data_IF_748298409570
#
_entry.id   IF_748298409570
#
_cell.length_a   1.000
_cell.length_b   1.000
_cell.length_c   1.000
_cell.angle_alpha   90.00
_cell.angle_beta   90.00
_cell.angle_gamma   90.00
#
_symmetry.space_group_name_H-M   'P 1'
#
loop_
_entity.id
_entity.type
_entity.pdbx_description
1 polymer ?
#
# COMPACT_ATOMS: atom_id res chain seq x y z
N UNK A 1 8.86 -42.94 -55.24
CA UNK A 1 9.65 -44.44 -55.93
C UNK A 1 9.56 -45.70 -55.25
N UNK A 2 8.72 -46.67 -55.75
CA UNK A 2 9.31 -48.09 -55.46
C UNK A 2 10.22 -48.43 -54.24
N UNK A 3 9.14 -49.12 -52.94
CA UNK A 3 8.92 -50.78 -53.37
C UNK A 3 10.68 -51.37 -52.15
N UNK A 4 10.26 -52.08 -51.66
CA UNK A 4 10.86 -53.41 -51.69
C UNK A 4 10.25 -54.11 -50.11
N UNK A 5 8.99 -55.08 -50.28
CA UNK A 5 9.29 -56.07 -49.08
C UNK A 5 10.37 -56.64 -49.52
N UNK A 6 10.94 -57.64 -48.22
CA UNK A 6 11.00 -59.01 -48.01
C UNK A 6 11.14 -59.58 -46.83
N UNK A 7 9.95 -60.76 -47.33
CA UNK A 7 9.27 -61.49 -45.91
C UNK A 7 10.81 -62.88 -45.92
N UNK A 8 11.61 -62.60 -44.67
CA UNK A 8 12.06 -64.17 -44.70
C UNK A 8 11.29 -64.59 -43.59
N UNK A 9 10.64 -66.18 -43.65
CA UNK A 9 10.36 -67.13 -42.68
C UNK A 9 11.29 -68.32 -42.22
N UNK A 10 12.02 -68.59 -41.00
CA UNK A 10 12.47 -69.31 -40.72
C UNK A 10 12.32 -69.59 -38.93
N UNK A 11 11.62 -70.67 -39.00
CA UNK A 11 11.75 -71.73 -37.84
C UNK A 11 12.93 -71.28 -36.69
N UNK A 12 12.24 -71.73 -35.34
CA UNK A 12 13.57 -71.68 -34.42
C UNK A 12 13.17 -72.19 -32.74
N UNK A 13 11.85 -72.50 -32.80
CA UNK A 13 11.27 -72.82 -31.54
C UNK A 13 12.21 -73.37 -30.51
N UNK A 14 13.23 -73.47 -30.31
CA UNK A 14 13.94 -73.50 -29.49
C UNK A 14 14.70 -72.51 -28.97
N UNK A 15 14.77 -71.48 -29.89
CA UNK A 15 15.32 -70.29 -29.14
C UNK A 15 14.86 -69.35 -28.10
N UNK A 16 13.28 -69.75 -28.41
CA UNK A 16 12.34 -68.88 -27.22
C UNK A 16 12.41 -69.29 -25.81
N UNK A 17 12.27 -70.49 -25.43
CA UNK A 17 12.53 -71.21 -23.99
C UNK A 17 13.89 -70.13 -22.93
N UNK A 18 15.11 -69.86 -23.86
CA UNK A 18 15.96 -69.37 -23.14
C UNK A 18 16.26 -67.77 -23.10
N UNK A 19 15.19 -66.90 -23.98
CA UNK A 19 14.86 -66.04 -24.07
C UNK A 19 14.06 -65.40 -23.60
N UNK A 20 12.73 -66.52 -23.13
CA UNK A 20 12.02 -65.92 -22.23
C UNK A 20 12.23 -66.08 -20.76
N UNK A 21 13.00 -67.12 -20.05
CA UNK A 21 13.96 -67.22 -18.80
C UNK A 21 14.71 -66.04 -18.24
N UNK A 22 15.17 -65.64 -19.75
CA UNK A 22 16.35 -64.58 -19.33
C UNK A 22 15.52 -63.25 -18.83
N UNK A 23 14.58 -63.13 -19.84
CA UNK A 23 13.87 -62.11 -19.84
C UNK A 23 12.58 -61.94 -18.97
N UNK A 24 11.75 -63.21 -18.21
CA UNK A 24 11.45 -63.09 -16.87
C UNK A 24 12.64 -62.72 -15.68
N UNK A 25 13.52 -63.25 -15.61
CA UNK A 25 14.81 -62.58 -14.84
C UNK A 25 14.37 -61.25 -14.86
N UNK A 26 15.38 -60.77 -15.93
CA UNK A 26 15.51 -59.63 -15.98
C UNK A 26 13.99 -58.59 -16.04
N UNK A 27 12.61 -58.96 -15.86
CA UNK A 27 11.65 -58.57 -15.69
C UNK A 27 11.59 -58.22 -14.17
N UNK A 28 11.29 -59.33 -13.39
CA UNK A 28 11.30 -59.97 -11.54
C UNK A 28 12.58 -59.02 -10.96
N UNK A 29 13.62 -58.91 -11.45
CA UNK A 29 15.11 -57.93 -11.32
C UNK A 29 14.86 -56.04 -11.47
N UNK A 30 14.26 -56.13 -12.57
CA UNK A 30 13.76 -54.61 -12.71
C UNK A 30 12.44 -54.07 -12.14
N UNK A 31 11.63 -55.08 -12.02
CA UNK A 31 10.20 -55.00 -11.02
C UNK A 31 11.10 -54.78 -9.24
N UNK A 32 11.94 -55.95 -8.61
CA UNK A 32 12.31 -55.65 -7.80
C UNK A 32 13.04 -53.81 -7.72
N UNK A 33 13.72 -54.34 -8.65
CA UNK A 33 14.79 -52.98 -8.18
C UNK A 33 13.83 -51.36 -9.11
N UNK A 34 12.44 -51.50 -9.49
CA UNK A 34 11.97 -50.73 -9.79
C UNK A 34 11.27 -50.12 -8.18
N UNK A 35 10.61 -51.12 -7.87
CA UNK A 35 9.70 -51.48 -6.52
C UNK A 35 10.39 -50.93 -5.29
N UNK A 36 12.17 -50.76 -5.33
CA UNK A 36 13.20 -50.51 -4.47
C UNK A 36 13.07 -48.81 -4.74
N UNK A 37 12.68 -48.31 -5.16
CA UNK A 37 12.74 -46.77 -6.21
C UNK A 37 11.59 -45.86 -5.55
N UNK A 38 10.73 -46.74 -5.33
CA UNK A 38 9.24 -46.31 -5.19
C UNK A 38 9.30 -45.58 -3.70
N UNK A 39 10.02 -46.57 -2.33
CA UNK A 39 10.14 -46.14 -1.37
C UNK A 39 11.84 -45.36 -1.11
N UNK A 40 12.11 -44.55 -1.96
CA UNK A 40 12.16 -43.47 -1.38
C UNK A 40 11.96 -42.70 -0.64
N UNK A 41 11.37 -42.85 0.54
CA UNK A 41 11.15 -41.98 1.50
C UNK A 41 11.85 -40.30 1.35
N UNK A 42 11.27 -39.41 0.63
CA UNK A 42 12.21 -38.48 1.41
C UNK A 42 12.54 -38.26 2.17
N UNK A 43 14.58 -38.88 2.39
CA UNK A 43 15.43 -38.70 3.82
C UNK A 43 15.02 -37.22 4.37
N UNK A 44 14.07 -37.66 5.59
CA UNK A 44 14.04 -36.21 6.48
C UNK A 44 15.57 -35.46 6.53
N UNK A 45 15.41 -34.30 5.86
CA UNK A 45 16.71 -33.93 5.91
C UNK A 45 17.22 -34.07 7.14
N UNK A 46 18.35 -35.09 7.33
CA UNK A 46 19.18 -35.32 9.01
C UNK A 46 19.79 -34.06 9.45
N UNK A 47 19.37 -32.98 10.59
CA UNK A 47 20.55 -32.07 11.10
C UNK A 47 21.77 -32.84 11.01
N UNK A 48 22.71 -31.46 11.27
CA UNK A 48 23.96 -31.92 11.66
C UNK A 48 24.20 -32.59 12.27
N UNK A 49 25.42 -33.35 12.92
CA UNK A 49 25.64 -34.00 14.51
C UNK A 49 25.63 -32.81 15.34
N UNK A 50 26.44 -31.94 15.01
CA UNK A 50 26.29 -30.55 15.83
C UNK A 50 24.78 -29.81 15.93
N UNK A 51 24.08 -29.54 15.05
CA UNK A 51 22.56 -29.27 15.81
C UNK A 51 22.08 -30.49 16.67
N UNK A 52 22.00 -31.82 16.41
CA UNK A 52 21.76 -32.77 17.28
C UNK A 52 21.93 -32.14 18.74
N UNK A 53 23.18 -31.93 18.62
CA UNK A 53 23.44 -32.01 20.40
C UNK A 53 23.00 -30.72 21.15
N UNK A 54 22.26 -29.95 20.25
CA UNK A 54 21.67 -28.57 20.94
C UNK A 54 20.01 -28.71 21.13
N UNK A 55 19.75 -29.54 20.25
CA UNK A 55 18.23 -30.33 19.76
C UNK A 55 17.88 -31.30 21.22
N UNK A 56 18.99 -32.29 21.14
CA UNK A 56 18.83 -33.15 22.41
C UNK A 56 18.35 -32.54 23.62
N UNK A 57 18.44 -31.36 23.79
CA UNK A 57 18.22 -30.42 25.29
C UNK A 57 16.62 -29.62 24.60
N UNK A 58 16.97 -28.34 23.85
CA UNK A 58 16.10 -27.91 23.26
C UNK A 58 14.93 -28.27 22.24
N UNK A 59 14.70 -29.84 21.57
CA UNK A 59 13.67 -29.84 21.21
C UNK A 59 12.38 -30.56 22.17
N UNK A 60 12.69 -30.21 23.67
CA UNK A 60 11.69 -30.87 24.50
C UNK A 60 10.69 -29.64 24.34
N UNK A 61 9.17 -29.99 24.53
CA UNK A 61 8.23 -29.36 24.61
C UNK A 61 7.97 -28.83 25.91
N UNK A 62 7.81 -27.20 25.99
CA UNK A 62 7.76 -26.25 26.96
C UNK A 62 8.59 -26.08 27.52
N UNK A 63 10.06 -26.34 26.88
CA UNK A 63 11.21 -25.61 27.64
C UNK A 63 10.76 -24.32 27.46
N UNK A 64 11.33 -23.49 28.59
CA UNK A 64 11.02 -21.94 28.57
C UNK A 64 12.12 -21.60 29.71
N UNK A 65 12.13 -20.19 30.02
CA UNK A 65 12.93 -19.39 30.85
C UNK A 65 12.50 -18.29 31.36
N UNK A 66 12.12 -17.52 32.57
CA UNK A 66 11.64 -17.09 33.45
C UNK A 66 12.65 -15.68 33.58
N UNK A 67 12.29 -14.32 32.92
CA UNK A 67 12.99 -13.66 32.14
C UNK A 67 12.96 -12.52 33.80
N UNK A 68 13.68 -11.46 33.98
CA UNK A 68 13.82 -10.64 35.49
C UNK A 68 12.80 -9.77 35.13
N UNK A 69 11.85 -9.75 34.33
CA UNK A 69 10.97 -8.69 34.13
C UNK A 69 9.73 -9.78 34.19
N UNK A 70 9.82 -10.52 34.40
CA UNK A 70 8.62 -11.66 34.62
C UNK A 70 8.25 -12.30 33.20
N UNK A 71 8.71 -11.98 32.50
CA UNK A 71 8.07 -12.65 30.99
C UNK A 71 8.72 -14.19 31.00
N UNK A 72 7.95 -14.75 29.91
CA UNK A 72 8.68 -16.45 29.73
C UNK A 72 9.32 -16.11 28.48
N UNK A 73 10.89 -16.66 28.24
CA UNK A 73 11.23 -16.54 26.99
C UNK A 73 11.19 -18.47 26.44
N UNK A 74 10.49 -18.78 25.69
CA UNK A 74 10.40 -19.68 24.97
C UNK A 74 11.74 -20.47 24.35
N UNK A 75 12.66 -21.82 24.41
CA UNK A 75 13.29 -21.85 24.48
C UNK A 75 13.61 -23.06 23.53
N UNK A 76 12.48 -23.97 23.03
CA UNK A 76 11.68 -24.77 22.67
C UNK A 76 12.16 -24.77 21.15
N UNK A 77 12.72 -25.46 20.27
CA UNK A 77 12.80 -25.72 18.78
C UNK A 77 12.64 -26.74 18.41
N UNK A 78 11.39 -26.90 17.61
CA UNK A 78 10.82 -28.01 16.59
C UNK A 78 12.10 -28.39 15.68
N UNK A 79 12.63 -29.49 16.28
CA UNK A 79 13.43 -30.22 15.48
C UNK A 79 13.38 -30.36 13.54
N UNK A 80 11.74 -30.76 13.96
CA UNK A 80 11.19 -31.11 11.85
C UNK A 80 11.01 -30.01 11.28
N UNK A 81 10.53 -28.78 12.58
CA UNK A 81 10.50 -27.60 11.67
C UNK A 81 11.68 -26.68 11.03
N UNK A 82 12.52 -26.75 11.86
CA UNK A 82 14.23 -26.99 11.55
C UNK A 82 14.61 -27.40 10.63
N UNK A 83 14.40 -28.50 10.22
CA UNK A 83 15.33 -29.46 9.28
C UNK A 83 14.19 -29.28 7.82
N UNK A 84 13.42 -28.14 8.11
CA UNK A 84 12.18 -28.27 6.75
C UNK A 84 12.75 -26.32 6.47
N UNK A 85 13.44 -25.68 7.18
CA UNK A 85 14.09 -24.20 7.38
C UNK A 85 14.52 -24.15 6.18
N UNK A 86 14.67 -22.69 5.80
CA UNK A 86 15.74 -22.30 4.87
C UNK A 86 17.13 -22.32 5.37
N UNK A 87 17.14 -22.19 6.87
CA UNK A 87 18.23 -22.89 7.36
C UNK A 87 18.61 -23.67 8.19
N UNK A 88 17.94 -24.66 7.67
CA UNK A 88 18.59 -25.80 8.06
C UNK A 88 19.95 -26.57 8.20
N UNK A 89 20.89 -26.17 7.23
CA UNK A 89 21.97 -26.19 6.60
C UNK A 89 22.66 -25.52 7.47
N UNK A 90 22.45 -24.50 8.19
CA UNK A 90 23.35 -23.61 9.17
C UNK A 90 23.55 -24.04 10.66
N UNK A 91 24.51 -24.82 11.38
CA UNK A 91 24.21 -24.91 12.63
C UNK A 91 23.92 -24.18 13.43
N UNK A 92 23.27 -24.52 14.93
CA UNK A 92 23.13 -23.58 15.43
C UNK A 92 23.74 -22.15 16.32
N UNK A 93 25.40 -22.73 16.05
CA UNK A 93 26.24 -21.70 16.45
C UNK A 93 26.40 -20.50 15.75
N UNK A 94 26.06 -20.61 14.41
CA UNK A 94 26.30 -19.92 13.40
C UNK A 94 24.96 -18.59 13.45
N UNK A 95 23.88 -18.70 14.23
CA UNK A 95 23.27 -17.82 14.51
C UNK A 95 23.50 -17.56 16.15
N UNK A 96 23.88 -18.50 16.88
CA UNK A 96 24.25 -18.72 18.60
C UNK A 96 25.50 -18.39 18.72
N UNK A 97 26.51 -17.71 17.82
CA UNK A 97 27.77 -17.87 18.10
C UNK A 97 28.60 -17.65 19.51
N UNK A 98 27.92 -16.64 20.52
CA UNK A 98 28.30 -16.67 21.58
C UNK A 98 27.96 -18.44 22.77
N UNK A 99 27.29 -19.47 21.67
CA UNK A 99 26.86 -20.62 22.38
C UNK A 99 27.61 -21.37 22.03
N UNK A 100 28.58 -22.26 23.03
CA UNK A 100 28.92 -23.43 22.92
C UNK A 100 28.89 -24.46 24.05
N UNK A 101 28.79 -25.54 23.26
CA UNK A 101 28.46 -26.10 25.43
C UNK A 101 28.93 -26.68 26.32
N UNK A 102 30.10 -26.07 26.66
CA UNK A 102 30.81 -25.76 27.45
C UNK A 102 30.74 -24.23 27.79
N UNK A 103 29.93 -23.16 27.39
CA UNK A 103 29.76 -22.23 28.40
C UNK A 103 28.21 -21.97 28.06
N UNK A 104 27.52 -22.87 27.79
CA UNK A 104 25.68 -23.08 27.83
C UNK A 104 25.42 -23.67 28.86
N UNK A 105 24.50 -23.74 29.98
CA UNK A 105 23.76 -22.37 29.64
C UNK A 105 24.16 -21.07 30.27
N UNK A 106 24.30 -19.91 29.60
CA UNK A 106 25.36 -18.61 30.29
C UNK A 106 24.74 -18.51 31.36
N UNK A 107 25.23 -18.66 32.81
CA UNK A 107 25.14 -18.21 33.84
C UNK A 107 25.06 -17.06 34.40
N UNK A 108 25.54 -15.96 33.59
CA UNK A 108 26.02 -14.49 34.13
C UNK A 108 25.24 -13.74 33.09
N UNK A 109 24.66 -14.29 31.66
CA UNK A 109 24.22 -13.65 30.48
C UNK A 109 22.75 -13.08 31.32
N UNK A 110 22.21 -11.66 31.82
CA UNK A 110 21.10 -11.58 31.97
C UNK A 110 20.20 -10.94 30.74
N UNK A 111 19.06 -11.57 30.36
CA UNK A 111 18.30 -11.05 29.18
C UNK A 111 17.12 -10.42 30.09
N UNK A 112 17.06 -9.54 29.58
CA UNK A 112 16.10 -8.19 30.45
C UNK A 112 14.39 -8.71 29.97
N UNK A 113 14.51 -8.54 28.71
CA UNK A 113 13.01 -8.98 28.30
C UNK A 113 12.88 -9.55 27.02
N UNK A 114 11.90 -10.36 26.46
CA UNK A 114 11.63 -10.83 24.98
C UNK A 114 11.89 -9.93 23.91
N UNK A 115 11.88 -9.16 24.38
CA UNK A 115 11.54 -7.69 23.15
C UNK A 115 13.15 -7.55 23.03
N UNK A 116 13.75 -7.12 24.14
CA UNK A 116 15.50 -7.16 23.87
C UNK A 116 16.38 -8.39 23.31
N UNK A 117 15.54 -9.53 23.81
CA UNK A 117 16.30 -10.88 23.22
C UNK A 117 16.40 -10.55 21.45
N UNK A 118 14.75 -10.02 20.96
CA UNK A 118 14.84 -10.04 19.94
C UNK A 118 15.29 -8.77 18.87
N UNK A 119 15.58 -8.06 19.87
CA UNK A 119 16.52 -6.75 18.78
C UNK A 119 17.98 -7.03 19.00
N UNK A 120 18.11 -7.88 19.49
CA UNK A 120 19.64 -7.96 19.66
C UNK A 120 20.12 -9.20 18.83
N UNK A 121 19.19 -10.27 18.91
CA UNK A 121 19.29 -11.49 17.55
C UNK A 121 18.77 -10.78 16.65
N UNK A 122 18.02 -9.60 16.41
CA UNK A 122 18.10 -9.79 14.57
C UNK A 122 18.74 -8.85 13.80
N UNK A 123 20.29 -8.76 14.60
CA UNK A 123 21.76 -8.17 14.32
C UNK A 123 22.54 -9.26 13.57
N UNK A 124 22.16 -10.65 13.88
CA UNK A 124 23.00 -11.59 13.48
C UNK A 124 22.33 -11.77 11.98
N UNK A 125 21.10 -11.37 11.41
CA UNK A 125 20.47 -11.63 10.29
C UNK A 125 21.28 -10.85 9.15
N UNK A 126 22.11 -9.48 9.56
CA UNK A 126 22.81 -8.60 8.89
C UNK A 126 23.44 -9.47 7.76
N UNK A 127 24.74 -10.13 9.04
CA UNK A 127 25.81 -10.67 8.33
C UNK A 127 25.73 -12.01 7.06
N UNK A 128 24.32 -11.91 6.91
CA UNK A 128 23.83 -12.58 5.59
C UNK A 128 23.23 -12.14 4.93
N UNK A 129 22.02 -11.33 5.33
CA UNK A 129 20.72 -10.51 4.57
C UNK A 129 21.29 -9.06 4.88
N UNK A 130 22.42 -8.67 4.39
CA UNK A 130 22.66 -7.26 4.08
C UNK A 130 21.72 -6.27 3.88
N UNK A 131 21.44 -6.64 2.44
CA UNK A 131 20.56 -5.63 1.66
C UNK A 131 19.16 -5.61 2.19
N UNK A 132 18.37 -7.12 2.67
CA UNK A 132 17.16 -6.76 3.25
C UNK A 132 16.94 -6.36 4.91
N UNK A 133 18.35 -6.06 5.37
CA UNK A 133 18.71 -5.53 6.77
C UNK A 133 18.41 -3.91 6.21
N UNK A 134 19.49 -3.59 5.51
CA UNK A 134 19.76 -2.12 4.79
C UNK A 134 17.57 -2.09 4.22
N UNK A 135 17.40 -2.32 3.85
CA UNK A 135 15.77 -2.11 3.49
C UNK A 135 14.84 -1.89 4.54
N UNK A 136 14.91 -2.67 5.52
CA UNK A 136 14.17 -2.58 6.66
C UNK A 136 14.61 -1.38 7.41
N UNK A 137 15.74 -0.95 7.68
CA UNK A 137 15.94 -0.02 7.90
C UNK A 137 15.66 1.42 7.64
N UNK A 138 15.48 1.75 6.41
CA UNK A 138 15.48 2.60 5.83
C UNK A 138 13.00 2.47 5.68
N UNK A 139 12.47 1.62 6.34
CA UNK A 139 11.11 1.68 6.31
C UNK A 139 10.53 2.11 7.27
N UNK A 140 8.79 2.00 7.23
CA UNK A 140 8.27 2.79 8.33
C UNK A 140 8.39 2.06 9.71
N UNK A 141 8.62 0.82 9.35
CA UNK A 141 8.44 -0.72 10.31
C UNK A 141 9.68 0.08 11.75
N UNK A 142 10.90 0.26 10.48
CA UNK A 142 12.39 0.31 11.40
C UNK A 142 12.35 2.22 11.92
N UNK A 143 11.03 3.04 11.22
CA UNK A 143 11.28 4.27 11.95
C UNK A 143 10.25 4.05 13.22
N UNK A 144 9.43 3.62 13.63
CA UNK A 144 8.66 3.55 14.21
C UNK A 144 9.28 2.78 15.44
N UNK A 145 10.19 1.40 15.19
CA UNK A 145 11.12 1.16 16.44
C UNK A 145 11.76 2.39 16.71
N UNK A 146 13.01 2.86 15.64
CA UNK A 146 13.59 4.35 16.45
C UNK A 146 12.88 5.38 17.31
N UNK A 147 11.41 5.46 16.96
CA UNK A 147 10.96 6.32 18.11
C UNK A 147 10.47 5.60 19.19
N UNK A 148 10.46 4.47 19.08
CA UNK A 148 10.54 3.56 20.68
C UNK A 148 9.35 2.65 20.41
N UNK A 149 8.73 2.46 19.60
CA UNK A 149 7.51 2.31 19.32
C UNK A 149 7.46 0.76 20.04
N UNK A 150 7.17 0.01 21.18
CA UNK A 150 7.60 -1.44 21.58
C UNK A 150 7.02 -2.28 20.73
N UNK A 151 5.66 -2.17 19.68
CA UNK A 151 5.29 -3.32 18.84
C UNK A 151 5.73 -3.37 17.53
N UNK A 152 6.71 -2.31 16.82
CA UNK A 152 7.47 -1.80 15.54
C UNK A 152 7.99 -3.28 15.02
N UNK A 153 7.60 -4.41 14.14
CA UNK A 153 7.96 -5.01 14.10
C UNK A 153 9.37 -5.48 13.43
N UNK A 154 10.22 -6.64 14.10
CA UNK A 154 11.74 -7.14 13.71
C UNK A 154 11.78 -7.90 12.43
N UNK A 155 13.07 -8.22 12.29
CA UNK A 155 12.92 -9.60 11.20
C UNK A 155 12.40 -10.97 11.89
N UNK A 156 12.59 -10.89 13.37
CA UNK A 156 11.95 -12.37 13.82
C UNK A 156 10.45 -12.21 14.46
N UNK A 157 9.56 -11.18 14.24
CA UNK A 157 8.71 -10.74 14.13
C UNK A 157 8.03 -11.54 13.11
N UNK A 158 8.20 -11.25 12.08
CA UNK A 158 7.52 -11.67 10.31
C UNK A 158 8.07 -13.14 10.39
N UNK A 159 9.07 -13.14 10.72
CA UNK A 159 9.91 -14.45 9.99
C UNK A 159 10.29 -15.30 11.36
N UNK A 160 10.10 -16.52 11.48
CA UNK A 160 10.34 -17.40 12.49
C UNK A 160 11.62 -17.89 12.20
N UNK A 161 13.08 -17.48 12.95
CA UNK A 161 14.23 -17.68 12.72
C UNK A 161 14.90 -19.54 12.58
N UNK A 162 14.26 -19.84 13.63
CA UNK A 162 13.99 -21.74 13.54
C UNK A 162 13.34 -22.47 12.72
N UNK A 163 12.04 -21.62 11.85
CA UNK A 163 11.26 -22.32 10.69
C UNK A 163 11.22 -21.66 9.77
N UNK A 164 12.44 -20.70 9.47
CA UNK A 164 11.97 -19.44 8.33
C UNK A 164 11.77 -20.09 7.13
N UNK A 165 10.86 -19.96 6.25
CA UNK A 165 10.47 -20.50 5.09
C UNK A 165 10.48 -19.28 3.94
N UNK A 166 10.91 -20.12 2.59
CA UNK A 166 11.28 -19.13 1.38
C UNK A 166 9.59 -18.25 1.02
N UNK A 167 9.56 -16.87 0.69
CA UNK A 167 8.97 -16.23 0.30
C UNK A 167 7.80 -17.14 -0.40
N UNK A 168 7.76 -18.25 -1.41
CA UNK A 168 6.94 -18.70 -1.93
C UNK A 168 6.05 -19.59 -0.81
N UNK A 169 6.55 -19.89 0.32
CA UNK A 169 5.76 -20.74 1.05
C UNK A 169 4.71 -19.80 2.18
N UNK A 170 4.85 -18.49 1.93
CA UNK A 170 4.07 -17.49 2.71
C UNK A 170 2.32 -17.65 3.10
N UNK A 171 2.16 -18.31 3.94
CA UNK A 171 0.14 -18.42 3.58
C UNK A 171 -0.38 -17.36 3.59
N UNK A 172 -0.74 -17.15 2.18
CA UNK A 172 -2.18 -16.28 1.92
C UNK A 172 -3.10 -16.38 2.56
N UNK A 173 -3.49 -17.72 3.05
CA UNK A 173 -4.93 -17.53 3.63
C UNK A 173 -5.02 -16.79 5.22
N UNK A 174 -4.42 -16.85 5.87
CA UNK A 174 -3.97 -16.16 7.10
C UNK A 174 -3.75 -15.30 7.26
N UNK A 175 -3.06 -14.58 5.75
CA UNK A 175 -2.55 -13.15 5.91
C UNK A 175 -0.94 -12.87 6.88
N UNK A 176 -0.68 -14.38 7.46
CA UNK A 176 0.32 -14.05 8.16
C UNK A 176 1.79 -13.88 7.38
N UNK A 177 2.25 -13.14 7.57
CA UNK A 177 2.96 -12.60 8.69
C UNK A 177 1.75 -10.74 9.49
N UNK A 178 1.87 -10.26 8.20
CA UNK A 178 1.34 -8.68 8.49
C UNK A 178 -0.06 -8.89 9.23
N UNK A 179 -0.88 -9.89 9.18
CA UNK A 179 -2.04 -10.00 10.09
C UNK A 179 -2.26 -10.01 11.04
N UNK A 180 -1.16 -10.17 11.83
CA UNK A 180 -0.88 -9.99 13.35
C UNK A 180 -1.51 -9.11 14.14
N UNK A 181 -0.20 -8.30 13.49
CA UNK A 181 -0.85 -6.38 13.72
C UNK A 181 -1.88 -6.01 13.02
N UNK A 182 -1.96 -6.38 11.67
CA UNK A 182 -2.99 -5.52 10.68
C UNK A 182 -4.09 -6.43 10.63
N UNK A 183 -5.08 -7.11 11.20
CA UNK A 183 -5.80 -7.54 11.24
C UNK A 183 -7.12 -7.62 10.91
N UNK A 184 -7.24 -6.36 11.20
CA UNK A 184 -8.79 -5.48 10.42
C UNK A 184 -8.54 -5.04 9.17
N UNK A 185 -7.11 -4.61 8.27
CA UNK A 185 -6.72 -4.64 6.86
C UNK A 185 -6.78 -5.77 6.28
N UNK A 186 -6.34 -6.96 7.21
CA UNK A 186 -6.41 -8.64 6.35
C UNK A 186 -7.52 -8.57 6.25
N UNK A 187 -9.09 -8.61 7.34
CA UNK A 187 -10.48 -9.18 6.76
C UNK A 187 -10.42 -7.92 6.18
N UNK A 188 -10.13 -6.48 5.63
CA UNK A 188 -11.00 -6.27 4.56
C UNK A 188 -10.40 -6.61 3.67
N UNK A 189 -9.27 -6.71 2.84
CA UNK A 189 -8.45 -7.47 1.84
C UNK A 189 -9.31 -9.12 1.67
N UNK A 190 -9.38 -9.75 2.71
CA UNK A 190 -9.77 -11.21 2.63
C UNK A 190 -11.37 -10.96 2.23
N UNK A 191 -11.70 -9.54 2.23
CA UNK A 191 -13.17 -9.79 2.04
C UNK A 191 -13.25 -9.13 0.26
N UNK A 192 -12.31 -8.36 -0.29
CA UNK A 192 -11.84 -7.96 -1.39
C UNK A 192 -12.36 -8.49 -2.42
N UNK A 193 -12.59 -7.92 -3.61
CA UNK A 193 -12.32 -8.78 -5.01
C UNK A 193 -10.87 -9.35 -5.18
N UNK A 194 -9.99 -9.11 -4.35
CA UNK A 194 -8.31 -9.46 -4.95
C UNK A 194 -8.20 -10.93 -3.35
N UNK A 195 -8.47 -10.62 -2.56
CA UNK A 195 -8.57 -11.71 -1.63
C UNK A 195 -9.84 -12.70 -1.81
N UNK A 196 -10.22 -12.60 -2.08
CA UNK A 196 -11.77 -13.70 -2.36
C UNK A 196 -11.03 -14.29 -4.25
N UNK A 197 -10.39 -13.63 -5.01
CA UNK A 197 -9.92 -14.37 -5.83
C UNK A 197 -9.29 -15.20 -5.29
N UNK A 198 -8.18 -15.02 -4.63
CA UNK A 198 -6.77 -15.61 -3.38
C UNK A 198 -7.58 -16.63 -3.20
N UNK A 199 -8.46 -16.78 -2.56
CA UNK A 199 -9.48 -17.80 -1.61
C UNK A 199 -9.54 -18.83 -2.91
N UNK A 200 -10.12 -18.24 -4.07
CA UNK A 200 -10.35 -19.37 -4.84
C UNK A 200 -9.62 -19.96 -5.52
N UNK A 201 -8.00 -19.84 -5.34
CA UNK A 201 -7.03 -20.36 -5.69
C UNK A 201 -6.14 -19.26 -6.95
N UNK A 202 -6.73 -18.30 -7.27
CA UNK A 202 -5.86 -17.47 -8.49
C UNK A 202 -4.48 -16.74 -8.07
N UNK A 203 -3.63 -17.72 -8.26
CA UNK A 203 -2.68 -17.43 -7.71
C UNK A 203 -1.62 -16.09 -8.07
N UNK A 204 -2.23 -15.69 -9.02
CA UNK A 204 -2.01 -14.35 -9.57
C UNK A 204 -2.79 -13.00 -9.07
N UNK A 205 -3.73 -13.38 -8.24
CA UNK A 205 -4.04 -11.91 -7.40
C UNK A 205 -2.95 -11.52 -6.20
N UNK A 206 -3.13 -10.46 -5.87
CA UNK A 206 -2.19 -9.57 -5.85
C UNK A 206 -2.42 -10.27 -4.21
N UNK A 207 -1.39 -9.98 -2.73
CA UNK A 207 -0.53 -10.04 -1.81
C UNK A 207 -0.60 -8.95 -0.96
N UNK A 208 -0.72 -9.05 -0.01
CA UNK A 208 0.08 -7.65 0.85
C UNK A 208 1.63 -7.48 0.62
N UNK A 209 2.51 -8.27 0.22
CA UNK A 209 3.78 -8.23 -0.11
C UNK A 209 3.95 -7.80 -1.96
N UNK A 210 2.93 -7.83 -2.58
CA UNK A 210 2.88 -7.44 -3.59
C UNK A 210 2.36 -5.90 -4.25
N UNK A 211 1.83 -5.46 -3.19
CA UNK A 211 1.65 -4.20 -3.10
C UNK A 211 2.24 -3.73 -1.99
N UNK A 212 2.48 -4.24 -0.86
CA UNK A 212 3.61 -3.24 0.01
C UNK A 212 4.84 -3.97 -0.13
N UNK A 213 5.95 -3.26 -0.55
CA UNK A 213 7.17 -4.03 0.00
C UNK A 213 7.60 -4.42 1.27
N UNK A 214 7.68 -5.59 1.65
CA UNK A 214 7.94 -5.99 3.13
C UNK A 214 8.86 -5.59 4.00
N UNK A 215 10.45 -5.52 3.30
CA UNK A 215 11.33 -5.16 3.78
C UNK A 215 11.68 -3.32 3.51
N UNK A 216 11.41 -2.67 2.36
CA UNK A 216 11.01 -1.74 2.40
C UNK A 216 9.97 -0.70 2.13
N UNK A 217 8.70 -1.60 3.43
CA UNK A 217 7.69 -0.82 3.31
C UNK A 217 7.59 0.63 3.61
N UNK A 218 6.76 1.52 2.71
CA UNK A 218 6.74 3.36 3.12
C UNK A 218 5.51 2.98 3.92
N UNK A 219 5.25 4.41 4.06
CA UNK A 219 3.73 4.62 4.60
C UNK A 219 3.00 4.64 3.86
N UNK A 220 1.72 3.87 3.39
CA UNK A 220 0.86 3.58 2.79
C UNK A 220 0.19 4.90 2.34
N UNK A 221 0.01 6.00 3.21
CA UNK A 221 -1.01 7.39 3.36
C UNK A 221 -0.10 7.95 2.45
N UNK A 222 1.23 8.01 2.19
CA UNK A 222 2.05 8.89 1.56
C UNK A 222 2.82 8.81 -0.15
N UNK A 223 2.05 7.61 -0.46
CA UNK A 223 2.82 7.28 -1.48
C UNK A 223 1.90 7.65 -2.89
N UNK A 224 2.56 7.93 -3.67
CA UNK A 224 2.12 8.41 -5.22
C UNK A 224 2.11 7.04 -6.28
N UNK A 225 2.91 6.36 -5.43
CA UNK A 225 3.28 4.53 -6.06
C UNK A 225 2.58 4.12 -5.93
N UNK A 226 1.09 4.00 -4.98
CA UNK A 226 -0.32 3.42 -5.12
C UNK A 226 -0.61 3.03 -6.45
N UNK A 227 -0.93 4.06 -7.41
CA UNK A 227 -1.28 3.82 -8.55
C UNK A 227 -0.64 3.51 -9.44
N UNK A 228 0.99 3.29 -9.45
CA UNK A 228 1.83 2.51 -10.45
C UNK A 228 1.56 0.60 -9.77
N UNK A 229 1.76 0.65 -8.49
CA UNK A 229 1.18 -0.60 -8.02
C UNK A 229 0.14 -1.52 -8.60
N UNK A 230 -1.58 -0.45 -8.84
CA UNK A 230 -2.22 -0.82 -9.26
C UNK A 230 -2.05 -0.97 -11.10
N UNK A 231 -1.32 -0.36 -11.47
CA UNK A 231 -1.08 -0.57 -13.00
C UNK A 231 0.02 -1.66 -13.61
N UNK A 232 0.63 -2.14 -12.43
CA UNK A 232 1.70 -3.30 -12.80
C UNK A 232 0.84 -4.34 -12.94
N UNK A 233 -0.48 -4.71 -12.65
CA UNK A 233 -1.55 -5.77 -13.23
C UNK A 233 -2.13 -5.14 -14.38
N UNK A 234 -2.85 -4.17 -13.80
CA UNK A 234 -3.75 -3.28 -14.64
C UNK A 234 -3.52 -2.29 -15.42
N UNK A 235 -2.54 -2.49 -16.11
CA UNK A 235 -2.18 -1.47 -17.79
C UNK A 235 -3.21 -0.93 -18.51
N UNK A 236 -3.90 -1.78 -18.89
CA UNK A 236 -5.29 -0.93 -19.72
C UNK A 236 -6.06 0.01 -18.47
N UNK A 237 -5.83 0.00 -17.50
CA UNK A 237 -6.89 1.07 -17.14
C UNK A 237 -7.12 2.29 -17.79
N UNK A 238 -5.82 3.19 -17.85
CA UNK A 238 -6.31 4.16 -18.29
C UNK A 238 -7.28 4.16 -19.99
N UNK A 239 -7.03 3.29 -20.52
CA UNK A 239 -8.12 3.19 -22.07
C UNK A 239 -9.28 2.56 -21.59
N UNK A 240 -9.59 2.10 -20.59
CA UNK A 240 -10.15 1.49 -20.07
C UNK A 240 -11.60 2.52 -19.60
N UNK A 241 -10.93 3.69 -18.88
CA UNK A 241 -11.65 4.70 -18.09
C UNK A 241 -11.82 5.79 -19.65
N UNK A 242 -10.93 5.72 -20.44
CA UNK A 242 -11.33 6.94 -21.17
C UNK A 242 -12.31 6.46 -21.76
N UNK A 243 -12.99 5.54 -21.95
CA UNK A 243 -14.26 4.88 -23.01
C UNK A 243 -15.95 5.56 -22.05
N UNK A 244 -15.44 6.09 -20.81
CA UNK A 244 -16.49 6.30 -20.29
C UNK A 244 -16.61 7.64 -19.26
N UNK A 245 -15.02 7.66 -18.86
CA UNK A 245 -14.74 8.95 -17.67
C UNK A 245 -14.60 9.88 -18.44
N UNK A 246 -14.89 11.45 -18.65
CA UNK A 246 -14.41 12.65 -19.48
C UNK A 246 -13.37 12.67 -18.01
N UNK A 247 -11.89 12.84 -18.80
CA UNK A 247 -10.86 13.46 -18.56
C UNK A 247 -10.21 12.44 -18.08
N UNK A 248 -10.34 11.29 -18.24
CA UNK A 248 -10.19 10.05 -17.30
C UNK A 248 -8.04 9.96 -17.16
N UNK A 249 -7.48 10.75 -17.14
CA UNK A 249 -5.87 11.15 -17.40
C UNK A 249 -5.91 11.87 -16.01
N UNK A 250 -6.95 12.64 -16.00
CA UNK A 250 -6.82 13.66 -14.93
C UNK A 250 -7.61 13.12 -13.60
N UNK A 251 -9.04 12.29 -13.73
CA UNK A 251 -9.54 11.80 -12.48
C UNK A 251 -8.25 10.87 -12.13
N UNK A 252 -7.68 9.42 -12.73
CA UNK A 252 -6.30 8.51 -11.74
C UNK A 252 -5.34 9.33 -11.53
N UNK A 253 -5.22 10.89 -11.68
CA UNK A 253 -3.78 11.30 -10.73
C UNK A 253 -4.88 12.18 -9.97
N UNK A 254 -5.82 12.52 -9.02
CA UNK A 254 -6.31 13.03 -8.09
C UNK A 254 -7.41 12.54 -7.58
N UNK A 255 -7.90 11.53 -8.25
CA UNK A 255 -8.64 10.47 -7.12
C UNK A 255 -7.91 8.77 -6.84
N UNK A 256 -8.06 8.72 -5.44
CA UNK A 256 -7.39 7.14 -5.47
C UNK A 256 -8.06 6.24 -6.07
N UNK A 257 -7.82 5.21 -6.29
CA UNK A 257 -8.25 3.88 -7.27
C UNK A 257 -9.03 3.15 -6.18
N UNK A 258 -9.54 2.99 -4.64
CA UNK A 258 -9.77 2.71 -3.69
C UNK A 258 -11.65 3.74 -3.26
N UNK A 259 -11.15 5.36 -3.58
CA UNK A 259 -12.27 6.06 -3.65
C UNK A 259 -13.55 5.56 -4.78
N UNK A 260 -13.06 4.92 -5.64
CA UNK A 260 -13.78 4.60 -6.76
C UNK A 260 -13.92 2.77 -6.52
N UNK A 261 -13.02 2.23 -6.31
CA UNK A 261 -13.52 0.54 -6.23
C UNK A 261 -13.93 0.53 -4.93
N UNK A 262 -14.02 0.96 -3.70
CA UNK A 262 -14.69 0.84 -2.55
C UNK A 262 -16.02 1.71 -2.44
N UNK A 263 -16.95 1.09 -2.94
CA UNK A 263 -18.32 1.98 -2.98
C UNK A 263 -18.50 2.24 -1.47
N UNK A 264 -18.87 1.47 -1.32
CA UNK A 264 -19.42 1.51 0.71
C UNK A 264 -18.41 2.58 1.65
N UNK A 265 -17.57 3.35 0.92
CA UNK A 265 -16.65 3.62 2.12
C UNK A 265 -16.84 5.35 2.04
N UNK A 266 -16.63 5.44 3.13
CA UNK A 266 -16.53 7.62 3.29
C UNK A 266 -15.41 8.01 3.12
N UNK A 267 -15.39 9.08 2.05
CA UNK A 267 -14.67 9.83 1.26
C UNK A 267 -14.14 11.17 1.92
N UNK A 268 -13.05 11.42 1.74
CA UNK A 268 -12.47 12.58 2.24
C UNK A 268 -11.67 13.59 0.67
N UNK A 269 -11.95 15.02 0.68
CA UNK A 269 -10.63 15.80 -0.09
C UNK A 269 -9.53 16.15 1.07
N UNK A 270 -8.53 15.53 0.51
CA UNK A 270 -6.95 15.38 1.11
C UNK A 270 -6.47 16.74 0.71
N UNK A 271 -6.16 17.64 1.26
CA UNK A 271 -5.73 18.70 1.04
C UNK A 271 -3.82 18.72 1.27
N UNK A 272 -3.49 18.22 0.45
CA UNK A 272 -1.47 18.27 0.11
C UNK A 272 -0.86 19.62 0.31
N UNK A 273 -0.06 19.44 1.50
CA UNK A 273 0.74 20.83 1.23
C UNK A 273 2.03 20.29 0.60
N UNK A 274 2.52 21.21 -0.85
CA UNK A 274 3.76 21.10 -1.45
C UNK A 274 4.02 22.35 -1.72
N UNK A 275 5.57 22.51 -1.80
CA UNK A 275 6.03 23.61 -2.38
C UNK A 275 5.93 23.80 -3.74
N UNK A 276 5.77 25.12 -4.54
CA UNK A 276 5.98 25.52 -5.48
C UNK A 276 6.31 25.47 -6.39
N UNK A 277 7.85 25.52 -5.94
CA UNK A 277 9.22 25.73 -6.88
C UNK A 277 9.90 24.24 -6.87
N UNK A 278 9.81 23.73 -6.02
CA UNK A 278 10.54 22.30 -5.64
C UNK A 278 9.50 21.40 -6.01
N UNK A 279 8.53 21.45 -6.39
CA UNK A 279 7.00 20.46 -6.87
C UNK A 279 7.46 19.13 -5.90
N UNK A 280 7.72 19.19 -5.01
CA UNK A 280 7.48 18.38 -4.15
C UNK A 280 6.69 18.39 -2.99
N UNK A 281 6.35 17.72 -2.27
CA UNK A 281 5.51 17.46 -0.67
C UNK A 281 6.42 18.33 0.46
N UNK A 282 6.04 18.88 1.15
CA UNK A 282 6.42 19.57 2.41
C UNK A 282 6.62 18.40 2.69
N UNK A 283 7.40 18.06 3.68
CA UNK A 283 7.70 17.37 4.84
C UNK A 283 8.12 18.01 6.31
N UNK A 284 7.26 17.67 7.50
CA UNK A 284 7.68 18.06 8.96
C UNK A 284 9.14 17.79 8.86
N UNK A 285 10.01 18.22 9.81
CA UNK A 285 11.37 18.35 10.48
C UNK A 285 11.21 17.21 11.72
N UNK A 286 12.03 16.18 11.95
CA UNK A 286 11.97 15.24 12.79
C UNK A 286 12.19 16.55 13.91
N UNK A 287 10.91 15.70 15.41
CA UNK A 287 11.57 16.26 16.74
C UNK A 287 10.35 17.24 17.50
N UNK A 288 9.59 17.99 16.10
CA UNK A 288 8.14 18.86 16.57
C UNK A 288 7.39 18.98 15.56
N UNK A 289 6.09 18.76 15.97
CA UNK A 289 4.83 18.67 15.36
C UNK A 289 4.57 19.48 15.05
N UNK A 290 5.30 21.04 14.12
CA UNK A 290 4.89 22.20 13.42
C UNK A 290 3.74 22.06 12.92
N UNK A 291 3.05 22.02 12.50
CA UNK A 291 2.22 21.41 11.81
C UNK A 291 0.69 21.33 12.53
N UNK A 292 0.48 20.58 13.26
CA UNK A 292 -0.77 20.38 13.97
C UNK A 292 -0.43 21.15 15.09
N UNK A 293 0.47 21.58 16.03
CA UNK A 293 0.52 22.61 16.66
C UNK A 293 -0.01 23.89 15.99
N UNK A 294 0.87 24.23 15.02
CA UNK A 294 -0.27 25.40 14.40
C UNK A 294 -1.06 25.73 14.10
N UNK A 295 -1.52 24.32 13.47
CA UNK A 295 -3.24 24.39 12.86
C UNK A 295 -3.71 24.80 13.97
N UNK A 296 -3.76 23.57 15.18
CA UNK A 296 -4.55 23.89 16.63
C UNK A 296 -4.22 25.44 17.30
N UNK A 297 -3.09 25.70 17.28
CA UNK A 297 -3.13 27.31 17.40
C UNK A 297 -3.90 28.26 17.10
N UNK A 298 -3.99 28.25 15.66
CA UNK A 298 -5.05 28.85 14.61
C UNK A 298 -6.42 28.67 14.56
N UNK A 299 -7.05 27.13 14.71
CA UNK A 299 -8.54 26.75 15.10
C UNK A 299 -8.68 26.49 16.58
N UNK A 300 -8.95 27.68 17.15
CA UNK A 300 -9.18 27.89 18.50
C UNK A 300 -10.49 27.21 18.46
N UNK A 301 -11.82 27.00 18.33
CA UNK A 301 -12.91 26.72 18.19
C UNK A 301 -12.67 25.13 17.64
N UNK A 302 -11.75 24.41 17.35
CA UNK A 302 -11.84 22.88 17.68
C UNK A 302 -12.96 22.56 15.91
N UNK A 303 -12.98 23.43 15.00
CA UNK A 303 -14.07 22.89 13.89
C UNK A 303 -12.99 22.88 13.00
N UNK A 304 -11.96 22.82 12.87
CA UNK A 304 -11.34 22.41 11.67
C UNK A 304 -11.00 23.67 11.26
N UNK A 305 -9.78 24.22 9.91
CA UNK A 305 -9.30 25.10 9.80
C UNK A 305 -10.39 25.79 8.58
N UNK A 306 -10.57 26.83 9.08
CA UNK A 306 -11.49 27.76 8.10
C UNK A 306 -10.75 28.29 6.99
N UNK A 307 -10.94 29.41 5.93
CA UNK A 307 -10.40 29.76 4.74
C UNK A 307 -9.26 30.66 4.90
N UNK A 308 -9.67 31.25 6.14
CA UNK A 308 -8.82 32.56 6.51
C UNK A 308 -7.88 32.14 7.45
N UNK A 309 -8.21 31.00 8.37
CA UNK A 309 -7.10 30.08 9.18
C UNK A 309 -5.60 29.51 8.19
N UNK A 310 -6.42 28.77 7.23
CA UNK A 310 -5.79 27.87 6.34
C UNK A 310 -5.17 29.28 5.36
N UNK A 311 -5.11 30.24 5.42
CA UNK A 311 -4.65 30.98 4.16
C UNK A 311 -3.06 31.65 5.03
N UNK A 312 -3.65 32.01 6.82
CA UNK A 312 -2.62 32.07 7.68
C UNK A 312 -1.78 30.70 7.83
N UNK A 313 -2.05 29.83 7.58
CA UNK A 313 -1.42 28.94 8.28
C UNK A 313 -0.60 28.53 6.34
N UNK A 314 -0.54 28.62 5.46
CA UNK A 314 0.06 28.56 4.31
C UNK A 314 1.47 30.02 4.21
N UNK A 315 0.57 31.19 4.80
CA UNK A 315 2.16 32.40 4.76
C UNK A 315 2.90 32.11 5.60
N UNK A 316 2.65 31.50 7.24
CA UNK A 316 3.87 30.87 8.08
C UNK A 316 4.45 29.89 7.07
N UNK A 317 3.78 28.82 6.79
CA UNK A 317 4.87 27.59 5.95
C UNK A 317 5.35 28.29 4.86
N UNK A 318 5.12 29.17 4.08
CA UNK A 318 5.72 29.99 2.97
C UNK A 318 7.28 30.74 3.55
N UNK A 319 6.91 31.47 5.01
CA UNK A 319 8.02 32.12 5.49
C UNK A 319 9.38 30.86 5.77
N UNK A 320 9.04 29.98 6.07
CA UNK A 320 9.84 28.73 7.09
C UNK A 320 10.48 28.16 6.23
N UNK A 321 11.52 28.68 5.43
CA UNK A 321 12.45 28.58 4.71
C UNK A 321 12.79 27.21 3.22
N UNK A 322 11.53 28.02 2.41
CA UNK A 322 10.98 26.75 1.29
C UNK A 322 11.37 27.99 0.34
N UNK A 323 11.84 27.02 -0.94
CA UNK A 323 12.19 28.18 -1.88
C UNK A 323 10.90 28.21 -2.83
N UNK A 324 9.62 27.51 -2.63
CA UNK A 324 8.28 28.37 -3.35
C UNK A 324 7.59 28.68 -2.03
N UNK A 325 6.42 29.17 -3.18
CA UNK A 325 4.60 29.02 -1.82
C UNK A 325 4.48 28.12 -1.35
N UNK A 326 4.09 27.73 -0.43
CA UNK A 326 3.15 26.69 0.06
C UNK A 326 1.57 26.95 -0.65
N UNK A 327 1.12 25.56 -1.61
CA UNK A 327 0.63 25.43 -2.62
C UNK A 327 -0.11 24.41 -1.55
N UNK A 328 -1.56 24.08 -2.11
CA UNK A 328 -2.29 22.92 -1.52
C UNK A 328 -2.61 22.04 -2.86
N UNK A 329 -2.65 20.55 -2.94
CA UNK A 329 -2.94 20.03 -3.90
C UNK A 329 -4.19 18.74 -3.67
N UNK A 330 -5.31 18.93 -3.76
CA UNK A 330 -6.32 18.37 -3.09
C UNK A 330 -6.43 16.57 -4.39
N UNK A 331 -6.70 15.79 -3.36
CA UNK A 331 -6.87 14.63 -3.89
C UNK A 331 -7.72 13.53 -2.99
N UNK A 332 -8.65 13.33 -3.60
CA UNK A 332 -10.07 12.59 -2.87
C UNK A 332 -9.21 11.36 -2.49
N UNK A 333 -9.63 10.95 -1.62
CA UNK A 333 -9.21 9.77 -0.88
C UNK A 333 -10.69 9.31 0.12
N UNK A 334 -10.07 7.56 0.24
CA UNK A 334 -11.00 7.20 1.62
C UNK A 334 -10.68 7.49 2.79
N UNK A 335 -11.18 7.38 4.22
CA UNK A 335 -10.96 7.82 4.97
C UNK A 335 -10.05 7.19 5.99
N UNK A 336 -9.84 5.76 5.67
CA UNK A 336 -9.15 4.73 6.62
C UNK A 336 -8.07 3.85 5.85
N UNK A 337 -6.97 3.64 6.17
CA UNK A 337 -6.49 1.88 5.29
C UNK A 337 -7.38 0.91 5.10
N UNK A 338 -8.42 0.44 6.02
CA UNK A 338 -9.25 -0.72 6.41
C UNK A 338 -10.27 -0.08 5.31
N UNK A 339 -10.61 1.12 4.48
CA UNK A 339 -11.47 1.07 3.49
C UNK A 339 -10.39 0.50 2.53
N UNK A 340 -9.43 1.29 2.18
CA UNK A 340 -8.57 1.10 1.02
C UNK A 340 -8.41 0.03 0.59
N UNK A 341 -8.43 -0.89 1.51
CA UNK A 341 -8.33 -2.49 1.45
C UNK A 341 -10.09 -3.12 0.97
N UNK A 342 -11.33 -2.34 1.06
CA UNK A 342 -12.39 -3.15 0.57
C UNK A 342 -12.85 -2.84 -0.73
N UNK A 343 -12.18 -3.84 -1.94
CA UNK A 343 -11.76 -3.01 -2.89
C UNK A 343 -12.81 -4.38 -3.95
N UNK A 344 -14.18 -3.49 -4.61
CA UNK A 344 -15.05 -4.68 -4.72
C UNK A 344 -14.63 -4.82 -6.19
N UNK A 345 -15.53 -5.86 -6.58
CA UNK A 345 -15.51 -5.83 -8.38
C UNK A 345 -15.84 -4.58 -8.97
N UNK A 346 -15.40 -4.40 -10.14
CA UNK A 346 -15.51 -3.59 -11.13
C UNK A 346 -16.57 -3.00 -11.49
N UNK A 347 -17.87 -4.51 -11.29
CA UNK A 347 -19.49 -4.04 -11.50
C UNK A 347 -19.98 -3.37 -10.51
N UNK A 348 -19.30 -3.47 -9.18
CA UNK A 348 -19.59 -2.57 -8.24
C UNK A 348 -18.89 -1.14 -7.47
N UNK A 349 -17.94 -0.90 -8.69
CA UNK A 349 -17.64 0.52 -8.73
C UNK A 349 -18.38 1.29 -8.99
N UNK A 350 -17.61 2.43 -8.21
CA UNK A 350 -18.41 3.96 -8.57
C UNK A 350 -17.96 4.51 -10.14
N UNK A 351 -19.01 4.38 -11.00
CA UNK A 351 -19.41 4.57 -12.49
C UNK A 351 -20.36 6.20 -12.22
N UNK A 352 -21.00 6.48 -11.39
CA UNK A 352 -22.07 7.32 -11.77
C UNK A 352 -21.72 8.65 -11.22
N UNK A 353 -21.56 9.97 -12.34
CA UNK A 353 -20.93 10.94 -12.57
C UNK A 353 -21.81 11.78 -11.26
N UNK A 354 -22.69 11.56 -11.00
CA UNK A 354 -23.24 12.23 -9.77
C UNK A 354 -22.81 11.80 -8.28
N UNK A 355 -22.41 11.06 -8.36
CA UNK A 355 -21.87 10.40 -6.62
C UNK A 355 -20.58 11.76 -6.04
N UNK A 356 -19.69 12.41 -7.32
CA UNK A 356 -19.04 13.23 -6.79
C UNK A 356 -19.58 14.72 -7.44
N UNK A 357 -19.91 15.10 -8.03
CA UNK A 357 -20.02 15.84 -8.85
C UNK A 357 -21.92 16.51 -8.38
N UNK A 358 -22.83 16.28 -7.80
CA UNK A 358 -23.97 16.37 -7.18
C UNK A 358 -23.75 17.44 -5.91
N UNK A 359 -24.41 18.69 -6.15
CA UNK A 359 -24.15 19.73 -4.72
C UNK A 359 -24.43 18.74 -3.55
N UNK A 360 -23.53 19.50 -2.48
CA UNK A 360 -23.74 18.53 -1.38
C UNK A 360 -22.61 17.09 -1.60
N UNK A 361 -22.43 16.86 -2.13
CA UNK A 361 -22.43 15.33 -2.00
C UNK A 361 -21.16 14.63 -1.44
N UNK A 362 -21.27 13.61 -0.25
CA UNK A 362 -20.37 13.12 0.55
C UNK A 362 -19.36 13.62 0.47
N UNK A 363 -18.15 13.45 -0.52
CA UNK A 363 -16.91 13.36 -0.52
C UNK A 363 -16.26 14.85 -0.16
N UNK A 364 -17.39 15.89 -0.53
CA UNK A 364 -16.53 17.24 -0.33
C UNK A 364 -17.12 17.57 0.90
N UNK A 365 -17.64 16.85 1.73
CA UNK A 365 -18.29 17.49 2.99
C UNK A 365 -17.19 17.44 4.23
N UNK A 366 -16.24 16.46 3.96
CA UNK A 366 -14.72 16.03 4.66
C UNK A 366 -13.82 16.38 4.26
N UNK A 367 -13.02 17.42 4.59
CA UNK A 367 -12.18 18.31 4.08
C UNK A 367 -10.90 18.14 4.91
N UNK A 368 -9.47 17.67 4.93
CA UNK A 368 -8.63 17.37 5.79
C UNK A 368 -7.13 18.58 4.75
N UNK A 369 -6.51 18.67 5.72
CA UNK A 369 -5.18 19.18 4.88
C UNK A 369 -3.76 18.13 6.07
N UNK A 370 -2.87 17.94 5.13
CA UNK A 370 -2.23 17.40 5.63
C UNK A 370 -0.57 17.60 4.86
N UNK A 371 0.44 17.27 5.53
CA UNK A 371 2.06 17.36 5.14
C UNK A 371 2.46 16.10 5.79
N UNK A 372 3.34 15.61 4.68
CA UNK A 372 4.36 14.28 5.29
C UNK A 372 4.68 14.64 6.89
N UNK A 373 5.07 13.22 7.62
CA UNK A 373 5.65 13.71 8.82
C UNK A 373 6.77 12.86 8.26
N UNK A 374 7.78 12.96 9.15
CA UNK A 374 9.45 12.76 9.06
C UNK A 374 9.43 10.69 8.76
N UNK A 375 8.83 10.39 9.23
CA UNK A 375 8.68 9.03 8.56
C UNK A 375 8.29 8.78 7.26
N UNK A 376 7.16 9.76 6.95
CA UNK A 376 6.56 9.16 6.09
C UNK A 376 4.68 9.31 6.19
N UNK A 377 4.14 8.89 7.35
CA UNK A 377 2.91 8.98 7.58
C UNK A 377 2.50 10.50 7.25
N UNK A 378 1.10 10.48 6.71
CA UNK A 378 0.55 11.78 6.91
C UNK A 378 -0.19 12.30 8.09
N UNK A 379 0.54 13.26 8.79
CA UNK A 379 -0.25 14.32 9.74
C UNK A 379 -1.61 14.84 9.00
N UNK A 380 -2.60 14.90 9.77
CA UNK A 380 -3.81 15.09 9.11
C UNK A 380 -4.51 16.32 9.97
N UNK A 381 -5.08 17.13 9.30
CA UNK A 381 -5.66 18.38 10.35
C UNK A 381 -7.16 18.65 9.54
N UNK A 382 -8.28 19.02 10.44
CA UNK A 382 -9.89 19.22 9.62
C UNK A 382 -9.31 20.51 8.83
N UNK A 383 -10.32 20.24 8.36
CA UNK A 383 -10.80 21.85 7.46
C UNK A 383 -12.31 22.08 7.34
N UNK A 384 -12.68 23.10 7.34
CA UNK A 384 -14.03 22.93 6.62
C UNK A 384 -14.32 23.33 5.25
N UNK A 385 -15.83 22.63 5.08
CA UNK A 385 -16.05 22.26 3.02
C UNK A 385 -15.71 23.30 2.60
N UNK A 386 -16.18 24.35 3.11
CA UNK A 386 -16.26 26.04 2.42
C UNK A 386 -14.78 26.68 2.18
N UNK A 387 -13.86 25.99 2.27
CA UNK A 387 -12.00 26.15 1.86
C UNK A 387 -12.27 25.73 0.65
N UNK A 388 -12.73 24.44 0.55
CA UNK A 388 -12.63 24.42 -1.06
C UNK A 388 -13.38 25.06 -2.60
N UNK A 389 -14.27 26.40 -1.94
CA UNK A 389 -14.85 27.75 -2.41
C UNK A 389 -14.32 29.09 -2.05
N UNK A 390 -13.82 28.62 -0.88
CA UNK A 390 -13.60 30.19 -1.16
C UNK A 390 -12.39 31.06 -1.97
N UNK A 391 -12.67 32.56 -2.09
CA UNK A 391 -12.05 33.19 -2.87
C UNK A 391 -10.56 33.32 -2.65
N UNK A 392 -10.34 33.03 -1.09
CA UNK A 392 -8.71 33.16 -0.40
C UNK A 392 -8.16 31.91 -0.47
N UNK A 393 -8.68 30.80 -1.13
CA UNK A 393 -7.81 29.67 -1.11
C UNK A 393 -7.62 29.26 -2.29
N UNK A 394 -8.44 30.02 -3.55
CA UNK A 394 -8.08 30.06 -4.79
C UNK A 394 -7.23 29.62 -5.58
N UNK A 395 -6.22 30.77 -5.40
CA UNK A 395 -4.49 31.17 -5.76
C UNK A 395 -3.06 29.93 -4.83
N UNK A 396 -4.30 28.95 -4.24
CA UNK A 396 -3.00 28.32 -3.39
C UNK A 396 -4.01 26.60 -3.03
N UNK A 397 -4.93 26.30 -3.56
CA UNK A 397 -5.43 25.21 -3.80
C UNK A 397 -5.57 24.79 -5.80
N UNK A 398 -4.13 23.75 -6.15
CA UNK A 398 -3.92 23.58 -7.48
C UNK A 398 -4.32 22.10 -7.31
N UNK A 399 -4.31 21.21 -8.91
CA UNK A 399 -4.15 20.26 -8.94
C UNK A 399 -5.42 19.58 -8.76
N UNK A 400 -7.13 19.97 -8.10
CA UNK A 400 -8.03 20.02 -8.27
C UNK A 400 -8.95 20.47 -8.86
N UNK A 401 -9.22 20.40 -10.23
CA UNK A 401 -10.53 20.70 -11.06
C UNK A 401 -11.70 19.91 -11.08
N UNK A 402 -12.04 19.91 -10.04
CA UNK A 402 -13.66 19.07 -10.53
C UNK A 402 -14.30 20.16 -11.18
N UNK A 403 -14.68 19.78 -12.48
CA UNK A 403 -15.43 20.66 -13.57
C UNK A 403 -16.75 19.95 -13.06
N UNK A 404 -17.65 20.73 -12.18
CA UNK A 404 -18.64 20.05 -12.18
C UNK A 404 -19.52 21.28 -10.82
N UNK A 405 -20.32 22.05 -11.10
CA UNK A 405 -20.91 23.19 -10.53
C UNK A 405 -20.05 24.12 -10.15
N UNK A 406 -19.68 24.51 -10.43
CA UNK A 406 -19.38 26.23 -10.18
C UNK A 406 -19.55 26.68 -8.49
N UNK A 407 -17.91 26.24 -8.00
CA UNK A 407 -17.47 26.12 -6.39
C UNK A 407 -18.09 27.80 -5.99
N UNK A 408 -17.86 28.53 -6.56
CA UNK A 408 -17.82 29.76 -6.13
C UNK A 408 -19.20 31.22 -7.11
N UNK A 409 -19.75 31.04 -6.37
CA UNK A 409 -21.25 31.58 -6.31
C UNK A 409 -20.68 33.14 -7.14
N UNK A 410 -19.40 33.67 -6.28
CA UNK A 410 -19.33 35.08 -6.54
C UNK A 410 -18.77 35.07 -7.89
N UNK A 411 -18.00 34.20 -8.70
CA UNK A 411 -17.57 34.04 -9.73
C UNK A 411 -18.58 34.34 -10.97
N UNK A 412 -19.90 32.93 -10.93
CA UNK A 412 -20.78 33.12 -11.00
C UNK A 412 -21.72 33.84 -11.48
N UNK A 413 -21.67 34.96 -10.31
CA UNK A 413 -22.49 36.52 -10.81
C UNK A 413 -21.73 37.51 -11.06
N UNK A 414 -20.25 37.14 -10.85
CA UNK A 414 -19.49 38.17 -11.52
C UNK A 414 -19.32 37.96 -13.26
N UNK A 415 -19.70 36.58 -13.72
CA UNK A 415 -19.86 36.38 -15.10
C UNK A 415 -21.29 36.80 -15.44
N UNK A 416 -22.42 36.79 -14.57
CA UNK A 416 -23.75 36.90 -14.95
C UNK A 416 -23.56 38.61 -14.81
N UNK A 417 -23.05 39.57 -14.36
CA UNK A 417 -23.33 41.06 -14.06
C UNK A 417 -22.17 40.94 -15.17
N UNK A 418 -21.14 41.02 -16.07
CA UNK A 418 -20.28 40.68 -16.88
C UNK A 418 -21.17 40.56 -17.97
N UNK A 419 -21.49 39.75 -18.29
CA UNK A 419 -22.71 39.26 -19.50
C UNK A 419 -24.03 40.77 -19.44
N UNK A 420 -24.81 40.61 -18.07
CA UNK A 420 -24.99 41.49 -18.40
C UNK A 420 -25.03 43.48 -18.75
N UNK A 421 -23.80 43.76 -17.97
CA UNK A 421 -23.06 45.07 -18.55
C UNK A 421 -23.24 44.78 -20.04
N UNK A 422 -22.02 43.86 -20.31
CA UNK A 422 -21.85 43.47 -21.61
C UNK A 422 -22.54 43.34 -22.63
N UNK A 423 -24.39 42.89 -22.39
CA UNK A 423 -25.93 43.20 -23.10
C UNK A 423 -25.82 44.44 -22.97
N UNK A 424 -26.42 44.32 -22.07
CA UNK A 424 -26.86 46.02 -21.50
C UNK A 424 -26.31 47.15 -21.98
N UNK A 425 -25.17 47.19 -21.86
CA UNK A 425 -24.82 48.90 -22.28
C UNK A 425 -25.16 49.34 -23.87
N UNK A 426 -25.09 47.78 -24.74
CA UNK A 426 -25.52 48.10 -26.09
C UNK A 426 -26.95 48.42 -26.35
N UNK A 427 -27.54 47.83 -25.24
CA UNK A 427 -29.08 47.65 -25.72
C UNK A 427 -29.92 49.58 -25.09
N UNK A 428 -29.17 49.81 -24.12
CA UNK A 428 -29.47 51.25 -23.32
C UNK A 428 -28.79 51.90 -24.20
N UNK A 429 -27.14 51.30 -24.72
CA UNK A 429 -26.99 53.21 -25.73
C UNK A 429 -28.03 53.07 -26.90
N UNK A 430 -28.13 51.76 -27.97
CA UNK A 430 -28.85 51.95 -28.91
C UNK A 430 -30.41 52.55 -28.33
N UNK A 431 -31.05 52.40 -27.59
CA UNK A 431 -32.26 52.85 -27.11
C UNK A 431 -32.40 53.97 -26.69
N UNK A 432 -31.35 54.81 -26.29
CA UNK A 432 -31.21 55.88 -26.08
C UNK A 432 -30.85 56.88 -27.11
N UNK A 433 -30.15 56.30 -28.36
CA UNK A 433 -29.68 57.16 -29.38
C UNK A 433 -31.05 57.29 -30.50
N UNK A 434 -32.16 55.77 -30.21
CA UNK A 434 -33.30 55.81 -31.01
C UNK A 434 -34.32 57.00 -30.41
N UNK A 435 -34.50 57.15 -29.24
CA UNK A 435 -35.31 57.69 -28.69
C UNK A 435 -34.79 59.15 -28.76
N UNK A 436 -33.74 59.73 -28.69
CA UNK A 436 -33.02 60.86 -28.87
C UNK A 436 -33.77 61.39 -30.46
N UNK A 437 -33.44 60.76 -31.61
CA UNK A 437 -33.69 60.89 -32.85
C UNK A 437 -34.58 61.19 -32.86
N UNK A 438 -36.09 60.20 -32.32
CA UNK A 438 -37.26 60.64 -31.92
C UNK A 438 -37.56 61.78 -31.74
N UNK A 439 -37.35 62.18 -30.39
CA UNK A 439 -37.54 63.58 -29.58
C UNK A 439 -36.93 64.45 -30.73
N UNK A 440 -35.89 65.08 -31.14
CA UNK A 440 -35.37 65.82 -32.23
C UNK A 440 -36.13 66.11 -33.15
N UNK A 441 -36.89 64.61 -33.87
CA UNK A 441 -38.05 64.92 -34.86
C UNK A 441 -38.94 65.74 -34.13
N UNK A 442 -39.71 65.13 -33.28
CA UNK A 442 -41.11 65.71 -32.59
C UNK A 442 -40.82 67.34 -32.34
N UNK A 443 -39.50 67.80 -31.80
CA UNK A 443 -39.52 69.65 -31.53
C UNK A 443 -38.88 70.09 -32.98
N UNK A 444 -38.00 69.25 -33.92
CA UNK A 444 -37.70 70.16 -34.98
C UNK A 444 -39.16 70.64 -36.33
N UNK A 445 -40.38 69.23 -35.88
CA UNK A 445 -41.70 69.63 -36.62
C UNK A 445 -42.59 70.85 -35.29
N UNK A 446 -42.14 71.03 -34.79
CA UNK A 446 -42.91 72.34 -33.87
C UNK A 446 -42.42 74.03 -34.37
N UNK A 447 -41.14 73.91 -35.07
CA UNK A 447 -40.72 75.20 -35.59
C UNK A 447 -41.70 75.69 -36.89
N UNK A 448 -42.11 74.73 -37.53
CA UNK A 448 -42.33 74.83 -39.11
C UNK A 448 -44.03 75.00 -38.95
N UNK A 449 -44.79 75.37 -37.58
CA UNK A 449 -46.43 75.05 -38.04
C UNK A 449 -46.96 76.36 -37.48
#
# INVERSE_FOLDING_TARGET
MAICRSKLTMTGTKFYADVITGATLALVVMVVLGVTSLTARAAERAVSKATQQCLDCHSVKGLEKKLANGETLALHVDGAAFAKSAHNLLGCAVCHADATLENHPPVKKKIASVRENSLAMQKVCSSCHADQFKEHEGSIHAALLREGNPVAPVCTDCHNPHAAVPKASYDVASGAPCSKCHGSVFEAYAGSVHGQARKQGRVEAPVCSTCHSAHDVKAAAGGEKIKDNCHACHSGALPAHQNWLPNAALHLKTISCAACHAPGVKRRVDLRLYDSAAQKRIAEKEGVPQFEMRARAIDTEGKGLNAIALQSLLREFSRDGMEGKAILRGRLEVDSGVEAHQLADKAKAVGQCETCHRAGSDPFQRVTISIAGPDGRLVRYGAQQEVLSSATSIDSIGGFYVIGGTRIKLLDMLVALALLVGVGVPIVHLTLGWLSRRYAKKIGGREDS
#
